data_IF_413201158885
#
_entry.id   IF_413201158885
#
_cell.length_a   1.000
_cell.length_b   1.000
_cell.length_c   1.000
_cell.angle_alpha   90.00
_cell.angle_beta   90.00
_cell.angle_gamma   90.00
#
_symmetry.space_group_name_H-M   'P 1'
#
loop_
_entity.id
_entity.type
_entity.pdbx_description
1 polymer ?
#
# COMPACT_ATOMS: atom_id res chain seq x y z
N UNK A 1 19.02 5.98 -13.40
CA UNK A 1 20.33 5.32 -12.93
C UNK A 1 21.47 4.63 -12.94
N UNK A 2 21.99 4.29 -14.17
CA UNK A 2 22.80 3.55 -14.85
C UNK A 2 23.87 4.95 -15.18
N UNK A 3 23.22 5.93 -16.06
CA UNK A 3 24.24 7.18 -16.04
C UNK A 3 24.60 7.71 -15.38
N UNK A 4 24.49 7.33 -13.93
CA UNK A 4 25.21 7.89 -12.87
C UNK A 4 25.64 7.47 -11.44
N UNK A 5 26.16 5.54 -11.83
CA UNK A 5 26.30 4.74 -10.92
C UNK A 5 25.08 4.58 -9.75
N UNK A 6 23.96 5.12 -9.88
CA UNK A 6 22.86 4.80 -9.02
C UNK A 6 22.36 3.74 -8.93
N UNK A 7 22.81 2.85 -7.98
CA UNK A 7 22.60 0.99 -8.09
C UNK A 7 20.86 0.63 -7.04
N UNK A 8 21.29 1.69 -6.35
CA UNK A 8 19.96 1.29 -5.10
C UNK A 8 18.64 1.82 -5.50
N UNK A 9 17.60 1.77 -5.57
CA UNK A 9 16.40 2.53 -5.48
C UNK A 9 15.50 2.11 -4.61
N UNK A 10 14.58 3.05 -4.19
CA UNK A 10 13.61 2.39 -2.70
C UNK A 10 12.03 3.44 -3.42
N UNK A 11 11.02 2.26 -4.06
CA UNK A 11 9.94 3.17 -4.56
C UNK A 11 8.72 2.57 -3.55
N UNK A 12 7.90 4.20 -3.26
CA UNK A 12 6.83 4.32 -2.61
C UNK A 12 5.49 3.59 -3.53
N UNK A 13 5.92 1.76 -3.31
CA UNK A 13 4.19 1.60 -4.35
C UNK A 13 2.69 1.47 -3.23
N UNK A 14 1.83 0.60 -3.81
CA UNK A 14 1.00 0.74 -2.43
C UNK A 14 0.14 -0.60 -2.66
N UNK A 15 -0.76 -0.93 -1.94
CA UNK A 15 -1.03 -2.57 -1.55
C UNK A 15 -2.11 -2.72 -2.55
N UNK A 16 -2.61 -1.52 -2.99
CA UNK A 16 -3.30 -1.20 -4.65
C UNK A 16 -2.85 -2.19 -5.64
N UNK A 17 -2.04 -2.45 -5.78
CA UNK A 17 -1.38 -3.71 -6.67
C UNK A 17 -1.72 -5.14 -6.95
N UNK A 18 -2.22 -5.59 -5.37
CA UNK A 18 -2.90 -6.56 -5.22
C UNK A 18 -3.98 -6.49 -5.41
N UNK A 19 -4.85 -5.70 -5.57
CA UNK A 19 -6.30 -5.47 -5.85
C UNK A 19 -7.56 -6.29 -5.17
N UNK A 20 -8.01 -6.96 -5.12
CA UNK A 20 -8.80 -8.05 -4.25
C UNK A 20 -8.39 -8.99 -4.12
N UNK A 21 -8.03 -9.14 -2.81
CA UNK A 21 -6.72 -10.42 -2.68
C UNK A 21 -7.92 -11.54 -2.02
N UNK A 22 -8.93 -11.47 -1.68
CA UNK A 22 -10.02 -12.68 -1.11
C UNK A 22 -10.19 -13.56 -2.98
N UNK A 23 -10.15 -13.38 -3.55
CA UNK A 23 -9.94 -14.22 -4.44
C UNK A 23 -9.21 -15.71 -4.74
N UNK A 24 -8.18 -15.34 -4.01
CA UNK A 24 -7.20 -16.66 -3.62
C UNK A 24 -7.64 -17.09 -2.52
N UNK A 25 -7.88 -18.30 -1.67
CA UNK A 25 -7.99 -18.91 -1.12
C UNK A 25 -6.34 -18.49 0.16
N UNK A 26 -7.00 -18.07 1.57
CA UNK A 26 -6.23 -18.15 2.39
C UNK A 26 -5.13 -17.05 2.13
N UNK A 27 -5.42 -16.26 1.41
CA UNK A 27 -4.52 -14.78 1.14
C UNK A 27 -4.81 -13.78 2.23
N UNK A 28 -5.38 -13.53 3.42
CA UNK A 28 -5.69 -12.55 3.87
C UNK A 28 -4.87 -13.71 5.41
N UNK A 29 -4.00 -12.51 6.49
CA UNK A 29 -3.81 -11.29 5.80
C UNK A 29 -3.08 -11.97 4.87
N UNK A 30 -3.44 -10.50 3.76
CA UNK A 30 -2.25 -10.86 2.52
C UNK A 30 -0.73 -10.55 2.73
N UNK A 31 -0.02 -11.60 2.20
CA UNK A 31 1.63 -12.44 2.15
C UNK A 31 1.84 -11.18 1.18
N UNK A 32 3.15 -11.15 0.88
CA UNK A 32 4.16 -10.46 -0.62
C UNK A 32 3.99 -10.95 -1.30
N UNK A 33 3.64 -12.43 -1.03
CA UNK A 33 3.63 -13.59 -2.50
C UNK A 33 2.20 -13.41 -3.14
N UNK A 34 1.12 -12.80 -2.35
CA UNK A 34 -0.19 -12.28 -3.01
C UNK A 34 0.05 -12.00 -4.41
N UNK A 35 -0.46 -12.99 -5.77
CA UNK A 35 -0.52 -12.51 -6.92
C UNK A 35 -0.81 -11.35 -7.29
N UNK A 36 -0.32 -10.56 -8.10
CA UNK A 36 -0.92 -8.91 -7.93
C UNK A 36 -1.44 -8.87 -9.16
N UNK A 37 -2.79 -7.59 -8.85
CA UNK A 37 -4.15 -7.89 -10.24
C UNK A 37 -4.57 -6.76 -9.64
N UNK A 38 -4.25 -5.49 -10.18
CA UNK A 38 -4.96 -4.31 -9.40
C UNK A 38 -6.26 -3.57 -10.28
N UNK A 39 -7.23 -3.47 -9.70
CA UNK A 39 -8.37 -3.57 -9.98
C UNK A 39 -9.02 -1.36 -10.48
N UNK A 40 -7.90 -0.86 -10.38
CA UNK A 40 -8.23 0.69 -10.41
C UNK A 40 -6.77 1.36 -11.21
N UNK A 41 -7.33 2.53 -11.81
CA UNK A 41 -5.74 3.70 -12.30
C UNK A 41 -4.46 3.35 -11.65
N UNK A 42 -4.91 3.91 -10.34
CA UNK A 42 -4.13 3.94 -9.49
C UNK A 42 -3.16 2.76 -9.22
N UNK A 43 -3.64 1.32 -8.95
CA UNK A 43 -2.97 0.84 -8.44
C UNK A 43 -2.46 -0.14 -9.80
N UNK A 44 -2.90 0.17 -10.99
CA UNK A 44 -1.91 -0.49 -12.41
C UNK A 44 -1.06 0.60 -12.62
N UNK A 45 -1.05 1.91 -12.35
CA UNK A 45 0.36 2.98 -12.49
C UNK A 45 1.76 2.51 -11.89
N UNK A 46 1.30 1.97 -10.30
CA UNK A 46 1.88 1.60 -9.43
C UNK A 46 2.53 0.41 -9.90
N UNK A 47 1.84 -0.98 -10.06
CA UNK A 47 2.03 -1.83 -11.12
C UNK A 47 2.55 -1.40 -11.94
N UNK A 48 3.00 -1.05 -13.27
CA UNK A 48 3.63 -0.64 -14.19
C UNK A 48 4.75 -0.48 -13.41
N UNK A 49 5.22 0.60 -13.00
CA UNK A 49 6.33 0.95 -12.04
C UNK A 49 6.79 0.30 -11.64
N UNK A 50 6.37 -1.20 -10.80
CA UNK A 50 7.20 -1.88 -10.05
C UNK A 50 7.69 -3.01 -11.04
N UNK A 51 6.79 -3.28 -12.21
CA UNK A 51 7.20 -3.75 -13.03
C UNK A 51 8.70 -3.82 -13.61
N UNK A 52 8.30 -2.19 -14.35
CA UNK A 52 9.50 -1.63 -14.43
C UNK A 52 11.01 -1.69 -14.02
N UNK A 53 10.79 -1.33 -12.39
CA UNK A 53 11.96 -1.30 -11.93
C UNK A 53 12.27 -2.76 -11.56
N UNK A 54 11.79 -3.93 -11.57
CA UNK A 54 12.17 -5.48 -11.21
C UNK A 54 12.87 -5.51 -12.41
N UNK A 55 12.38 -5.53 -13.80
CA UNK A 55 12.68 -5.68 -14.91
C UNK A 55 13.92 -5.29 -15.11
N UNK A 56 14.08 -4.00 -15.19
CA UNK A 56 15.40 -2.68 -15.34
C UNK A 56 16.70 -3.94 -14.24
N UNK A 57 16.51 -3.78 -12.79
CA UNK A 57 17.38 -4.27 -11.77
C UNK A 57 17.54 -5.64 -12.62
N UNK A 58 16.67 -6.86 -13.33
CA UNK A 58 17.21 -8.25 -13.60
C UNK A 58 17.79 -8.22 -14.81
N UNK A 59 17.92 -7.24 -15.57
CA UNK A 59 18.36 -7.05 -16.88
C UNK A 59 19.46 -6.76 -16.94
N UNK A 60 19.85 -5.76 -15.26
CA UNK A 60 21.05 -4.95 -14.87
C UNK A 60 22.15 -6.51 -14.46
N UNK A 61 21.71 -7.10 -13.40
CA UNK A 61 22.21 -8.12 -12.86
C UNK A 61 22.21 -9.59 -13.88
N UNK A 62 21.02 -9.48 -14.71
CA UNK A 62 21.78 -10.84 -16.07
C UNK A 62 22.91 -10.16 -16.54
N UNK A 63 23.33 -9.47 -17.38
CA UNK A 63 24.37 -8.75 -18.40
C UNK A 63 25.38 -8.42 -17.72
N UNK A 64 25.36 -8.26 -16.03
CA UNK A 64 26.69 -7.86 -15.31
C UNK A 64 26.89 -9.61 -14.84
N UNK A 65 26.27 -10.63 -14.65
CA UNK A 65 26.58 -12.06 -14.30
C UNK A 65 26.76 -12.81 -16.26
N UNK A 66 26.58 -12.36 -17.17
CA UNK A 66 26.71 -12.82 -18.41
C UNK A 66 28.10 -12.32 -18.92
N UNK A 67 28.49 -11.18 -18.09
CA UNK A 67 29.92 -10.70 -18.78
C UNK A 67 31.13 -11.48 -17.70
N UNK A 68 30.11 -12.14 -16.64
CA UNK A 68 31.72 -12.61 -15.47
C UNK A 68 31.58 -11.86 -14.44
N UNK A 69 30.74 -10.30 -14.28
CA UNK A 69 31.59 -9.76 -13.22
C UNK A 69 30.01 -9.67 -12.12
N UNK A 70 29.82 -11.06 -11.14
CA UNK A 70 29.21 -11.08 -9.92
C UNK A 70 29.12 -10.14 -9.22
N UNK A 71 30.31 -9.47 -8.95
CA UNK A 71 30.34 -8.14 -7.51
C UNK A 71 29.19 -6.79 -8.41
N UNK A 72 29.38 -6.73 -10.12
CA UNK A 72 28.63 -5.61 -10.22
C UNK A 72 26.97 -6.19 -10.28
N UNK A 73 26.73 -7.21 -10.63
CA UNK A 73 25.53 -7.81 -10.34
C UNK A 73 25.05 -7.63 -9.38
N UNK A 74 25.72 -7.99 -7.81
CA UNK A 74 25.27 -7.27 -7.03
C UNK A 74 24.68 -6.11 -6.10
N UNK A 75 25.39 -5.27 -6.92
CA UNK A 75 25.12 -3.58 -6.75
C UNK A 75 23.50 -3.09 -6.75
N UNK A 76 23.10 -4.11 -8.00
CA UNK A 76 21.40 -3.19 -8.03
C UNK A 76 20.61 -4.13 -7.34
N UNK A 77 19.97 -3.11 -6.96
CA UNK A 77 18.96 -3.55 -5.73
C UNK A 77 17.73 -2.42 -5.91
N UNK A 78 16.29 -3.58 -5.35
CA UNK A 78 15.28 -2.38 -5.60
C UNK A 78 14.76 -2.73 -3.77
N UNK A 79 13.93 -1.99 -3.83
CA UNK A 79 12.80 -1.80 -2.43
C UNK A 79 11.30 -1.37 -3.01
N UNK A 80 10.48 -2.24 -3.24
CA UNK A 80 9.30 -1.70 -3.55
C UNK A 80 8.17 -2.06 -2.57
N UNK A 81 8.23 -0.69 -1.74
CA UNK A 81 7.33 -1.06 -0.40
C UNK A 81 5.85 -0.50 -0.99
N UNK A 82 5.15 -1.48 -0.55
CA UNK A 82 3.64 -1.25 -0.87
C UNK A 82 2.77 -0.94 0.25
N UNK A 83 2.78 0.36 1.02
CA UNK A 83 1.92 1.31 1.35
C UNK A 83 0.41 0.58 1.68
N UNK A 84 -0.32 0.44 2.50
CA UNK A 84 -1.49 0.16 3.21
C UNK A 84 -1.59 1.07 3.78
N UNK A 85 -2.92 1.61 4.15
CA UNK A 85 -3.39 3.13 5.31
C UNK A 85 -2.82 3.22 6.55
N UNK A 86 -1.16 4.16 5.90
CA UNK A 86 -0.73 4.79 6.91
C UNK A 86 -1.59 5.27 7.89
N UNK A 87 -1.33 4.88 9.14
CA UNK A 87 -1.86 5.90 10.81
C UNK A 87 -0.77 5.82 11.46
N UNK A 88 -0.79 7.39 11.89
CA UNK A 88 -0.31 7.76 13.23
C UNK A 88 0.06 9.13 13.17
N UNK A 89 1.12 9.40 13.95
CA UNK A 89 1.70 10.97 14.38
C UNK A 89 3.19 10.93 14.73
N UNK A 90 3.68 11.80 14.34
CA UNK A 90 4.50 12.09 15.19
C UNK A 90 4.45 11.99 16.61
N UNK A 91 5.53 11.35 17.36
CA UNK A 91 5.39 11.20 18.60
C UNK A 91 5.10 13.01 19.66
N UNK A 92 5.65 13.92 18.88
CA UNK A 92 5.46 15.35 19.49
C UNK A 92 4.52 15.97 19.46
N UNK A 93 3.34 15.16 18.75
CA UNK A 93 1.93 16.19 18.24
C UNK A 93 1.96 17.22 17.58
N UNK A 94 3.46 17.86 16.69
CA UNK A 94 3.40 18.21 15.97
C UNK A 94 3.38 18.16 14.38
N UNK A 95 3.63 17.35 13.83
CA UNK A 95 2.98 16.75 12.55
C UNK A 95 2.47 15.40 12.98
N UNK A 96 1.08 15.26 11.72
CA UNK A 96 0.30 14.74 11.57
C UNK A 96 -0.28 15.13 10.69
N UNK A 97 -1.51 14.02 10.52
CA UNK A 97 -2.22 14.33 9.21
C UNK A 97 -3.54 15.04 9.35
N UNK A 98 -3.48 16.32 8.03
CA UNK A 98 -4.21 17.50 8.09
C UNK A 98 -5.17 17.50 6.87
N UNK A 99 -5.96 16.75 6.58
CA UNK A 99 -6.30 16.61 5.13
C UNK A 99 -7.17 18.26 5.35
N UNK A 100 -7.27 18.34 4.06
CA UNK A 100 -8.18 19.25 3.06
C UNK A 100 -9.66 19.00 2.72
N UNK A 101 -10.61 19.05 3.66
CA UNK A 101 -11.90 19.10 2.84
C UNK A 101 -11.67 17.39 3.94
N UNK A 102 -12.73 16.41 3.16
CA UNK A 102 -13.29 15.30 3.82
C UNK A 102 -11.94 13.83 3.17
N UNK A 103 -11.68 13.95 4.39
CA UNK A 103 -10.39 12.51 4.70
C UNK A 103 -10.93 11.45 3.93
N UNK A 104 -10.30 10.86 3.00
CA UNK A 104 -9.98 9.21 2.34
C UNK A 104 -9.81 8.37 2.95
N UNK A 105 -9.04 8.52 4.39
CA UNK A 105 -8.42 7.34 5.08
C UNK A 105 -9.33 7.32 6.21
N UNK A 106 -9.52 6.35 6.98
CA UNK A 106 -10.46 5.84 8.28
C UNK A 106 -9.99 6.87 9.14
N UNK A 107 -8.78 6.61 9.54
CA UNK A 107 -8.07 7.46 10.99
C UNK A 107 -8.62 8.52 11.05
N UNK A 108 -8.43 9.95 10.04
CA UNK A 108 -8.78 11.04 10.40
C UNK A 108 -10.20 11.01 10.26
N UNK A 109 -11.02 10.36 9.59
CA UNK A 109 -12.42 10.17 9.65
C UNK A 109 -12.85 10.00 11.28
N UNK A 110 -12.52 9.06 11.39
CA UNK A 110 -12.92 8.54 13.39
C UNK A 110 -12.16 9.94 14.29
N UNK A 111 -11.13 10.64 13.77
CA UNK A 111 -10.73 11.62 14.59
C UNK A 111 -11.69 12.78 14.44
N UNK A 112 -12.33 13.04 13.37
CA UNK A 112 -12.84 14.29 13.24
C UNK A 112 -14.46 13.79 13.79
N UNK A 113 -14.80 12.61 14.20
CA UNK A 113 -16.06 11.94 14.80
C UNK A 113 -16.08 12.54 16.22
N UNK A 114 -14.48 11.56 16.53
CA UNK A 114 -14.29 11.86 17.89
C UNK A 114 -14.34 13.25 18.66
N UNK A 115 -13.61 14.21 17.72
CA UNK A 115 -13.62 15.72 18.28
C UNK A 115 -15.29 16.47 17.88
N UNK A 116 -16.54 15.66 17.46
CA UNK A 116 -17.08 16.36 17.04
C UNK A 116 -17.47 17.14 16.19
N UNK A 117 -16.02 17.18 14.94
CA UNK A 117 -16.36 18.00 13.71
C UNK A 117 -16.93 17.09 12.87
N UNK A 118 -17.47 16.17 12.91
CA UNK A 118 -18.40 15.45 12.57
C UNK A 118 -19.33 14.45 13.35
N UNK A 119 -20.64 14.31 12.87
CA UNK A 119 -21.82 13.61 13.28
C UNK A 119 -21.58 12.18 13.64
N UNK A 120 -20.64 11.54 12.47
CA UNK A 120 -20.93 9.95 12.36
C UNK A 120 -19.98 9.79 11.38
N UNK A 121 -19.40 8.14 11.28
CA UNK A 121 -19.30 7.78 10.28
C UNK A 121 -19.99 7.47 9.48
N UNK A 122 -19.38 7.25 7.99
CA UNK A 122 -20.17 6.19 7.38
C UNK A 122 -19.28 4.97 6.48
N UNK A 123 -20.21 4.11 7.31
CA UNK A 123 -19.78 2.73 6.26
C UNK A 123 -20.47 2.56 5.31
N UNK A 124 -19.41 2.19 4.10
CA UNK A 124 -20.00 1.78 2.49
C UNK A 124 -19.96 0.45 2.76
N UNK A 125 -20.57 -0.24 2.79
CA UNK A 125 -20.97 -2.26 2.85
C UNK A 125 -22.48 -2.47 3.03
N UNK A 126 -22.19 -4.20 2.78
CA UNK A 126 -23.75 -4.47 2.40
C UNK A 126 -24.34 -5.29 4.04
N UNK A 127 -23.11 -5.12 5.22
CA UNK A 127 -23.69 -5.36 6.63
C UNK A 127 -23.66 -6.94 6.54
N UNK A 128 -22.98 -7.41 5.61
CA UNK A 128 -23.12 -9.01 5.28
C UNK A 128 -21.70 -9.78 5.79
N UNK A 129 -20.52 -8.95 5.24
CA UNK A 129 -19.31 -8.51 5.68
C UNK A 129 -18.80 -8.95 7.29
N UNK A 130 -17.89 -10.24 7.61
CA UNK A 130 -17.54 -10.40 8.97
C UNK A 130 -16.69 -8.92 9.82
N UNK A 131 -16.38 -7.99 8.92
CA UNK A 131 -15.84 -6.47 9.50
C UNK A 131 -16.47 -5.83 10.22
N UNK A 132 -17.92 -6.22 10.43
CA UNK A 132 -18.68 -5.89 11.01
C UNK A 132 -18.72 -5.95 12.93
N UNK A 133 -17.78 -7.73 12.82
CA UNK A 133 -17.80 -8.21 14.30
C UNK A 133 -16.36 -7.86 15.00
N UNK A 134 -15.78 -7.28 14.40
CA UNK A 134 -14.39 -7.07 14.53
C UNK A 134 -14.52 -6.31 15.86
N UNK A 135 -15.27 -5.51 16.23
CA UNK A 135 -15.51 -4.45 17.32
C UNK A 135 -16.31 -5.06 18.06
N UNK A 136 -16.54 -5.69 19.20
CA UNK A 136 -17.47 -6.12 20.07
C UNK A 136 -18.06 -4.83 20.82
N UNK A 137 -18.90 -4.37 20.92
CA UNK A 137 -19.70 -3.07 21.67
C UNK A 137 -19.91 -1.86 20.46
N UNK A 138 -19.97 -1.91 19.38
CA UNK A 138 -20.09 -1.30 18.09
C UNK A 138 -21.38 -1.45 17.58
N UNK A 139 -22.37 -0.55 17.92
CA UNK A 139 -24.03 -1.04 17.59
C UNK A 139 -24.02 -0.90 15.77
N UNK A 140 -24.79 -2.43 15.31
CA UNK A 140 -24.50 -2.67 14.08
C UNK A 140 -25.48 -1.86 13.19
N UNK A 141 -26.25 -0.78 13.73
CA UNK A 141 -27.01 0.15 13.37
C UNK A 141 -26.02 1.33 12.58
N UNK A 142 -25.67 0.68 11.15
CA UNK A 142 -25.07 1.50 10.60
C UNK A 142 -26.21 2.37 9.33
N UNK A 143 -27.18 2.68 10.20
CA UNK A 143 -28.44 2.88 9.39
C UNK A 143 -27.84 4.61 8.82
N UNK A 144 -27.65 4.58 7.93
CA UNK A 144 -27.26 5.80 6.61
C UNK A 144 -28.74 6.90 6.58
#
# INVERSE_FOLDING_TARGET
>A
MQKHNVYNIVFSSSATVYGDATRFPNMIPIPEECPLGPTNPYGNTKFAVETAITDFINAQRNNATKAGNAAEAEKWNGALLRYFNPAGAHPSGIMGEDPQGVPYNLLPLLAQVATGKREKLLVFGDGEHPVANLLPGMSTDWSM
#
